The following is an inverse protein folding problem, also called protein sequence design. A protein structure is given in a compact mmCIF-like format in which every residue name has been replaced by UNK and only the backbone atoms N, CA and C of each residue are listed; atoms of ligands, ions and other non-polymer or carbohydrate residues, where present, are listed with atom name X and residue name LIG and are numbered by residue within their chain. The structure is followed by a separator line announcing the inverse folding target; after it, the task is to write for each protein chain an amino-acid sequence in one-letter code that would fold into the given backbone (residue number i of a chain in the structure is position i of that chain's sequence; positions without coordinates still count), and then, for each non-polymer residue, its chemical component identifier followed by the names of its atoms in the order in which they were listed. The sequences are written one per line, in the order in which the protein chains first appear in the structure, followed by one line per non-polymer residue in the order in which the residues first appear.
data_IF_828595770509
#
_entry.id   IF_828595770509
#
_cell.length_a   1.000
_cell.length_b   1.000
_cell.length_c   1.000
_cell.angle_alpha   90.00
_cell.angle_beta   90.00
_cell.angle_gamma   90.00
#
_symmetry.space_group_name_H-M   'P 1'
#
loop_
_entity.id
_entity.type
_entity.pdbx_description
1 polymer ?
#
# COMPACT_ATOMS: atom_id res chain seq x y z
N UNK A 1 -12.17 9.16 16.46
CA UNK A 1 -12.43 8.35 15.48
C UNK A 1 -10.38 8.77 14.84
N UNK A 2 -9.72 7.96 15.33
CA UNK A 2 -8.11 8.35 14.90
C UNK A 2 -7.64 8.21 13.69
N UNK A 3 -8.15 9.30 12.84
CA UNK A 3 -7.70 9.52 11.33
C UNK A 3 -6.56 8.70 11.06
N UNK A 4 -5.21 9.29 11.69
CA UNK A 4 -4.27 9.23 12.15
C UNK A 4 -3.59 7.51 11.36
N UNK A 5 -4.12 6.28 12.06
CA UNK A 5 -3.93 5.18 12.55
C UNK A 5 -4.83 4.76 11.14
N UNK A 6 -5.56 5.04 10.59
CA UNK A 6 -6.58 4.80 9.57
C UNK A 6 -5.74 4.69 8.49
N UNK A 7 -5.22 6.13 7.92
CA UNK A 7 -4.68 6.03 6.74
C UNK A 7 -3.37 5.30 7.16
N UNK A 8 -2.60 5.33 8.41
CA UNK A 8 -1.11 4.52 8.97
C UNK A 8 -1.47 2.71 8.09
N UNK A 9 -2.75 2.12 8.14
CA UNK A 9 -2.90 0.85 7.73
C UNK A 9 -3.19 0.96 6.67
N UNK A 10 -3.96 1.85 5.59
CA UNK A 10 -3.79 1.80 4.16
C UNK A 10 -2.14 2.12 3.70
N UNK A 11 -1.45 3.05 4.88
CA UNK A 11 -0.05 3.18 4.06
C UNK A 11 0.65 2.01 3.96
N UNK A 12 0.69 1.38 5.29
CA UNK A 12 0.80 -0.43 5.38
C UNK A 12 0.81 -1.25 4.64
N UNK A 13 -1.01 -1.32 3.91
CA UNK A 13 -1.28 -2.05 2.79
C UNK A 13 -0.83 -1.96 1.50
N UNK A 14 -0.65 -0.14 1.36
CA UNK A 14 0.01 -0.05 -0.04
C UNK A 14 0.97 0.12 -0.43
N UNK A 15 2.51 -0.27 0.67
CA UNK A 15 3.72 -0.52 0.69
C UNK A 15 3.50 -2.26 0.64
N UNK A 16 2.68 -2.87 1.24
CA UNK A 16 2.82 -4.21 1.34
C UNK A 16 2.37 -4.54 -0.64
N UNK A 17 1.36 -4.20 -1.03
CA UNK A 17 0.74 -4.22 -2.23
C UNK A 17 2.04 -3.83 -3.58
N UNK A 18 2.85 -3.11 -3.38
CA UNK A 18 3.98 -2.38 -3.95
C UNK A 18 5.27 -3.33 -4.05
N UNK A 19 4.86 -4.43 -2.92
CA UNK A 19 6.45 -5.00 -2.41
C UNK A 19 5.91 -6.87 -3.54
N UNK A 20 4.25 -6.86 -3.50
CA UNK A 20 3.92 -7.53 -4.28
C UNK A 20 3.69 -7.68 -5.67
N UNK A 21 3.58 -6.10 -6.21
CA UNK A 21 3.84 -6.07 -7.50
C UNK A 21 5.39 -6.43 -8.15
N UNK A 22 6.67 -6.85 -7.37
CA UNK A 22 7.67 -7.20 -7.57
C UNK A 22 7.70 -8.18 -8.34
N UNK A 23 6.45 -9.08 -7.95
CA UNK A 23 6.46 -10.29 -8.50
C UNK A 23 5.82 -10.24 -9.88
N UNK A 24 5.12 -9.56 -10.69
CA UNK A 24 4.77 -9.11 -11.95
C UNK A 24 6.01 -8.69 -12.77
N UNK A 25 6.58 -7.84 -11.99
CA UNK A 25 7.50 -7.30 -12.47
C UNK A 25 9.00 -8.30 -12.85
N UNK A 26 9.21 -9.40 -12.22
CA UNK A 26 10.15 -9.90 -12.66
C UNK A 26 9.35 -11.75 -13.33
N UNK A 27 8.14 -11.55 -13.47
CA UNK A 27 7.81 -12.18 -14.57
C UNK A 27 8.18 -11.81 -15.90
N UNK A 28 7.37 -10.08 -15.67
CA UNK A 28 8.10 -9.29 -17.58
C UNK A 28 9.09 -9.30 -17.61
N UNK A 29 9.82 -9.47 -16.64
CA UNK A 29 11.41 -9.46 -16.88
C UNK A 29 11.79 -10.69 -18.00
N UNK A 30 11.47 -11.92 -17.24
CA UNK A 30 11.64 -13.46 -17.72
C UNK A 30 11.19 -13.44 -19.35
N UNK A 31 10.38 -12.79 -19.83
CA UNK A 31 9.35 -13.28 -19.89
C UNK A 31 9.29 -11.95 -21.47
N UNK A 32 10.58 -10.80 -21.48
CA UNK A 32 11.01 -9.50 -22.03
C UNK A 32 9.71 -9.04 -22.81
N UNK A 33 8.35 -8.83 -21.58
CA UNK A 33 7.39 -7.76 -21.60
C UNK A 33 7.99 -6.38 -22.08
N UNK A 34 6.75 -6.13 -22.86
CA UNK A 34 7.51 -4.21 -22.89
C UNK A 34 6.52 -3.96 -21.58
N UNK A 35 5.49 -4.29 -21.59
CA UNK A 35 4.39 -4.16 -20.47
C UNK A 35 5.07 -4.09 -19.12
N UNK A 36 6.25 -4.91 -18.62
CA UNK A 36 7.06 -4.80 -17.29
C UNK A 36 7.75 -3.40 -17.04
N UNK A 37 7.57 -2.43 -18.15
CA UNK A 37 8.06 -1.34 -17.38
C UNK A 37 6.75 0.00 -16.77
N UNK A 38 5.27 -0.90 -17.07
CA UNK A 38 3.92 0.02 -16.86
C UNK A 38 4.20 -0.84 -14.74
N UNK A 39 4.00 -2.17 -14.62
CA UNK A 39 4.58 -2.64 -13.67
C UNK A 39 5.18 -1.81 -12.57
N UNK A 40 6.70 -1.75 -12.92
CA UNK A 40 7.40 -1.37 -12.24
C UNK A 40 7.25 0.33 -11.75
N UNK A 41 6.82 0.85 -12.60
CA UNK A 41 5.71 2.45 -12.77
C UNK A 41 5.20 2.20 -11.39
N UNK A 42 4.21 1.60 -11.42
CA UNK A 42 2.95 1.27 -10.37
C UNK A 42 3.45 0.83 -9.57
N UNK A 43 4.49 0.15 -9.51
CA UNK A 43 4.87 -0.77 -7.91
C UNK A 43 5.91 0.10 -7.54
N UNK A 44 6.35 1.28 -7.77
CA UNK A 44 7.50 2.42 -7.90
C UNK A 44 6.54 3.79 -6.57
N UNK A 45 5.28 3.70 -7.73
CA UNK A 45 4.43 4.76 -7.03
C UNK A 45 3.26 4.13 -5.79
N UNK A 46 3.01 3.31 -5.66
CA UNK A 46 2.23 2.50 -4.68
C UNK A 46 3.39 2.09 -3.36
N UNK A 47 4.46 2.40 -3.73
CA UNK A 47 5.62 2.41 -2.53
C UNK A 47 5.90 3.82 -2.47
N UNK A 48 6.18 4.91 -2.99
CA UNK A 48 6.02 6.10 -2.58
C UNK A 48 4.95 6.57 -1.79
N UNK A 49 3.55 6.55 -2.22
CA UNK A 49 2.49 6.77 -1.82
C UNK A 49 2.30 6.20 -0.48
N UNK A 50 2.70 4.56 -0.20
CA UNK A 50 2.54 4.01 1.08
C UNK A 50 3.33 4.25 1.64
N UNK A 51 4.97 4.49 1.40
CA UNK A 51 5.73 5.20 2.41
C UNK A 51 5.33 6.70 3.44
N UNK A 52 5.16 7.34 2.20
CA UNK A 52 4.64 8.92 2.77
C UNK A 52 3.10 8.95 3.79
N UNK A 53 2.06 8.09 3.35
CA UNK A 53 1.10 8.26 4.27
C UNK A 53 1.35 7.42 5.48
N UNK A 54 2.60 6.43 5.37
CA UNK A 54 3.20 5.80 6.53
C UNK A 54 4.03 7.11 7.43
N UNK A 55 4.71 7.85 6.82
CA UNK A 55 5.22 8.86 8.01
C UNK A 55 4.67 9.18 8.91
N UNK A 56 3.93 9.96 8.69
CA UNK A 56 2.77 9.87 10.11
C UNK A 56 2.30 8.74 11.08
N UNK A 57 3.12 8.39 11.98
CA UNK A 57 3.04 7.93 13.25
C UNK A 57 1.48 7.74 13.80
N UNK A 58 0.89 7.07 14.39
CA UNK A 58 -0.32 7.07 15.23
C UNK A 58 0.47 7.72 16.29
N UNK A 59 -0.69 8.84 17.40
CA UNK A 59 -0.09 8.97 18.27
C UNK A 59 -1.26 7.96 19.45
N UNK A 60 -1.99 7.41 19.08
CA UNK A 60 -2.60 5.80 19.89
C UNK A 60 -2.47 4.88 18.79
N UNK A 61 -2.12 3.87 19.38
CA UNK A 61 -2.14 2.70 18.97
C UNK A 61 -3.74 1.68 19.22
N UNK A 62 -4.18 1.87 19.69
CA UNK A 62 -5.57 1.54 19.93
C UNK A 62 -6.31 1.53 18.75
N UNK A 63 -6.96 0.50 18.36
CA UNK A 63 -7.68 0.23 17.29
C UNK A 63 -9.12 0.12 17.57
N UNK A 64 -10.40 1.06 17.51
CA UNK A 64 -11.39 0.60 18.04
C UNK A 64 -12.06 -0.27 16.80
N UNK A 65 -13.11 -0.83 16.93
CA UNK A 65 -13.94 -2.03 15.78
C UNK A 65 -14.43 -0.64 14.95
N UNK A 66 -14.84 0.17 15.15
CA UNK A 66 -15.73 1.30 14.18
C UNK A 66 -14.43 1.63 12.99
N UNK A 67 -12.90 1.75 13.76
CA UNK A 67 -11.92 2.28 12.75
C UNK A 67 -11.11 1.10 11.86
N UNK A 68 -11.21 0.03 12.56
CA UNK A 68 -11.13 -1.34 11.67
C UNK A 68 -11.94 -1.85 10.66
N UNK A 69 -13.49 -1.14 10.37
CA UNK A 69 -14.04 -1.40 9.69
C UNK A 69 -14.08 -0.58 8.79
N UNK A 70 -13.57 0.44 9.19
CA UNK A 70 -13.55 1.76 7.71
C UNK A 70 -12.12 1.69 7.46
N UNK A 71 -11.28 1.12 8.27
CA UNK A 71 -9.74 0.87 7.29
C UNK A 71 -10.01 -0.39 6.30
N UNK A 72 -10.63 -1.24 6.90
CA UNK A 72 -11.24 -2.77 5.82
C UNK A 72 -11.51 -2.35 4.62
N UNK A 73 -13.02 -1.65 5.06
CA UNK A 73 -13.45 -1.22 3.70
C UNK A 73 -12.27 -0.15 2.64
N UNK A 74 -12.36 0.59 3.02
CA UNK A 74 -11.06 1.94 2.75
C UNK A 74 -10.29 1.04 2.08
N UNK A 75 -9.37 -0.20 2.60
CA UNK A 75 -8.67 -1.16 1.79
C UNK A 75 -8.90 -1.92 0.49
N UNK A 76 -10.43 -2.26 0.30
CA UNK A 76 -10.81 -2.69 -0.71
C UNK A 76 -10.75 -1.93 -1.85
N UNK A 77 -11.38 -0.58 -1.68
CA UNK A 77 -11.87 0.52 -2.74
C UNK A 77 -9.77 1.22 -3.44
#
# INVERSE_FOLDING_TARGET
MNRTMIIYILGCILKTEGVLMALPCLVALIYHESQGIAYVIVAVLSLIAGMLLTIRKPKDYIIYLKEGCIATSLSWI
#
